data_IF_166694043773
#
_entry.id   IF_166694043773
#
_cell.length_a   1.000
_cell.length_b   1.000
_cell.length_c   1.000
_cell.angle_alpha   90.00
_cell.angle_beta   90.00
_cell.angle_gamma   90.00
#
_symmetry.space_group_name_H-M   'P 1'
#
loop_
_entity.id
_entity.type
_entity.pdbx_description
1 polymer ?
#
# COMPACT_ATOMS: atom_id res chain seq x y z
N UNK A 1 33.99 -18.18 -17.20
CA UNK A 1 32.66 -18.65 -18.01
C UNK A 1 33.08 -17.93 -19.58
N UNK A 2 32.68 -18.89 -20.82
CA UNK A 2 33.29 -18.62 -21.86
C UNK A 2 32.73 -17.81 -22.59
N UNK A 3 32.67 -17.05 -23.20
CA UNK A 3 32.45 -15.55 -24.26
C UNK A 3 31.56 -15.90 -25.07
N UNK A 4 30.59 -15.74 -24.61
CA UNK A 4 29.69 -16.01 -25.67
C UNK A 4 29.59 -14.44 -26.60
N UNK A 5 29.33 -15.15 -28.09
CA UNK A 5 29.81 -13.60 -28.84
C UNK A 5 28.51 -12.61 -29.20
N UNK A 6 28.20 -11.27 -29.35
CA UNK A 6 27.57 -10.52 -28.90
C UNK A 6 27.45 -10.25 -30.50
N UNK A 7 28.24 -10.57 -31.34
CA UNK A 7 28.08 -9.84 -32.94
C UNK A 7 26.65 -10.71 -33.58
N UNK A 8 26.26 -11.99 -33.42
CA UNK A 8 24.59 -12.36 -34.01
C UNK A 8 23.82 -11.23 -33.58
N UNK A 9 23.57 -10.69 -32.09
CA UNK A 9 22.85 -9.51 -31.50
C UNK A 9 22.31 -8.12 -31.58
N UNK A 10 23.40 -8.09 -32.62
CA UNK A 10 23.94 -6.34 -33.00
C UNK A 10 22.47 -5.79 -33.19
N UNK A 11 21.64 -6.41 -34.52
CA UNK A 11 20.38 -5.54 -34.43
C UNK A 11 19.52 -5.52 -33.43
N UNK A 12 19.21 -6.82 -32.37
CA UNK A 12 18.93 -6.86 -31.08
C UNK A 12 18.98 -5.84 -29.82
N UNK A 13 20.58 -5.79 -29.74
CA UNK A 13 20.54 -4.95 -28.53
C UNK A 13 20.92 -3.25 -29.32
N UNK A 14 20.76 -2.89 -30.75
CA UNK A 14 20.28 -1.78 -31.50
C UNK A 14 18.99 -1.58 -30.77
N UNK A 15 17.98 -2.55 -31.39
CA UNK A 15 16.41 -2.31 -30.72
C UNK A 15 16.28 -2.01 -29.34
N UNK A 16 16.91 -2.63 -28.59
CA UNK A 16 16.68 -2.24 -27.13
C UNK A 16 17.49 -0.91 -26.82
N UNK A 17 19.01 -0.65 -27.40
CA UNK A 17 19.21 1.07 -27.03
C UNK A 17 18.68 2.00 -26.89
N UNK A 18 17.71 1.65 -28.39
CA UNK A 18 16.69 2.92 -29.10
C UNK A 18 14.98 2.71 -28.09
N UNK A 19 14.99 1.22 -27.28
CA UNK A 19 14.30 1.29 -26.34
C UNK A 19 14.46 2.03 -24.88
N UNK A 20 15.66 2.54 -24.75
CA UNK A 20 16.19 2.63 -23.67
C UNK A 20 15.87 2.03 -22.37
N UNK A 21 16.53 0.71 -23.09
CA UNK A 21 16.81 -0.57 -22.10
C UNK A 21 18.36 0.19 -21.12
N UNK A 22 18.63 -0.48 -20.52
CA UNK A 22 19.93 -0.43 -19.65
C UNK A 22 21.31 -1.22 -19.98
N UNK A 23 22.45 -1.39 -19.92
CA UNK A 23 23.39 -2.03 -20.71
C UNK A 23 24.00 -3.11 -19.33
N UNK A 24 22.79 -3.30 -17.94
CA UNK A 24 22.88 -4.26 -17.25
C UNK A 24 21.86 -5.26 -17.44
N UNK A 25 20.27 -4.51 -17.94
CA UNK A 25 19.80 -5.40 -18.43
C UNK A 25 20.34 -6.11 -19.82
N UNK A 26 20.75 -5.58 -20.94
CA UNK A 26 21.24 -6.14 -22.10
C UNK A 26 22.45 -6.92 -21.72
N UNK A 27 23.22 -6.76 -20.70
CA UNK A 27 24.07 -7.82 -20.00
C UNK A 27 23.86 -9.09 -19.40
N UNK A 28 22.20 -9.16 -18.97
CA UNK A 28 21.93 -10.35 -18.01
C UNK A 28 21.24 -10.97 -19.58
N UNK A 29 20.29 -10.50 -19.95
CA UNK A 29 19.54 -10.86 -21.51
C UNK A 29 20.55 -11.83 -22.34
N UNK A 30 21.74 -11.50 -22.33
CA UNK A 30 22.96 -11.85 -23.58
C UNK A 30 23.65 -12.96 -22.74
N UNK A 31 23.17 -13.03 -21.57
CA UNK A 31 24.37 -13.90 -20.53
C UNK A 31 25.92 -13.39 -20.97
N UNK A 32 26.09 -12.21 -20.82
CA UNK A 32 27.38 -11.38 -21.25
C UNK A 32 27.56 -10.27 -19.88
N UNK A 33 28.88 -9.85 -19.72
CA UNK A 33 29.06 -8.50 -19.06
C UNK A 33 28.43 -7.49 -19.27
N UNK A 34 28.57 -6.62 -18.19
CA UNK A 34 28.25 -5.37 -18.61
C UNK A 34 28.76 -4.69 -19.25
N UNK A 35 30.44 -4.96 -18.76
CA UNK A 35 31.66 -4.09 -19.68
C UNK A 35 31.79 -4.81 -21.22
N UNK A 36 31.58 -6.09 -21.03
CA UNK A 36 31.41 -6.47 -22.86
C UNK A 36 29.92 -5.81 -23.89
N UNK A 37 28.87 -5.31 -22.68
CA UNK A 37 27.90 -4.78 -23.51
C UNK A 37 28.53 -3.57 -23.79
N UNK A 38 29.26 -2.73 -22.70
CA UNK A 38 29.53 -1.25 -22.98
C UNK A 38 30.77 -1.30 -24.04
N UNK A 39 31.85 -2.00 -24.02
CA UNK A 39 32.90 -2.24 -25.24
C UNK A 39 32.38 -2.90 -26.16
N UNK A 40 31.11 -3.49 -26.80
CA UNK A 40 30.80 -3.88 -27.98
C UNK A 40 29.85 -2.66 -28.61
N UNK A 41 29.03 -1.74 -27.38
CA UNK A 41 28.79 -0.28 -28.14
C UNK A 41 29.19 0.46 -28.50
N UNK A 42 30.65 0.58 -27.95
CA UNK A 42 32.03 1.47 -28.26
C UNK A 42 32.32 1.31 -29.57
N UNK A 43 32.61 -0.26 -29.88
CA UNK A 43 32.45 -0.56 -31.01
C UNK A 43 31.72 -0.79 -32.36
N UNK A 44 30.30 -0.31 -31.59
CA UNK A 44 29.81 -0.75 -32.77
C UNK A 44 28.84 1.23 -33.06
N UNK A 45 29.50 2.16 -32.28
CA UNK A 45 28.64 3.13 -32.22
C UNK A 45 27.41 3.41 -31.52
N UNK A 46 27.06 2.61 -30.76
CA UNK A 46 26.10 2.22 -30.14
C UNK A 46 25.75 3.44 -28.62
N UNK A 47 26.49 4.16 -28.59
CA UNK A 47 26.64 5.16 -27.72
C UNK A 47 25.60 6.31 -27.96
N UNK A 48 24.65 6.32 -26.88
CA UNK A 48 23.48 7.77 -27.41
C UNK A 48 24.53 8.61 -27.23
N UNK A 49 24.41 9.60 -27.73
CA UNK A 49 24.91 10.59 -28.16
C UNK A 49 24.21 11.68 -26.87
N UNK A 50 24.64 11.77 -25.42
CA UNK A 50 24.47 12.87 -24.87
C UNK A 50 24.91 13.82 -25.11
N UNK A 51 23.82 14.91 -25.10
CA UNK A 51 24.44 15.53 -25.16
C UNK A 51 25.85 16.64 -24.71
N UNK A 52 26.22 16.75 -26.20
CA UNK A 52 27.88 17.80 -25.58
C UNK A 52 29.17 17.09 -25.30
N UNK A 53 29.97 17.52 -26.01
CA UNK A 53 31.51 17.31 -26.34
C UNK A 53 32.11 17.92 -25.15
N UNK A 54 32.42 17.62 -23.67
CA UNK A 54 33.19 18.27 -23.14
C UNK A 54 34.57 18.04 -23.56
N UNK A 55 34.95 19.17 -24.52
CA UNK A 55 36.61 18.66 -25.31
C UNK A 55 37.22 19.14 -24.25
N UNK A 56 38.35 18.06 -24.71
CA UNK A 56 39.59 17.64 -23.39
C UNK A 56 40.58 19.40 -23.94
N UNK A 57 40.24 19.89 -23.02
CA UNK A 57 41.61 21.36 -23.38
C UNK A 57 40.88 22.76 -23.43
N UNK A 58 39.81 22.65 -22.75
CA UNK A 58 39.30 24.34 -22.34
C UNK A 58 39.63 24.88 -20.76
N UNK A 59 40.86 25.23 -20.92
CA UNK A 59 41.62 26.02 -20.05
C UNK A 59 39.94 26.61 -18.95
N UNK A 60 40.56 27.28 -17.69
CA UNK A 60 39.22 27.51 -16.80
C UNK A 60 39.33 28.82 -16.99
N UNK A 61 38.18 29.51 -18.17
CA UNK A 61 37.65 30.72 -18.13
C UNK A 61 37.59 31.22 -16.40
N UNK A 62 38.16 32.36 -16.08
CA UNK A 62 37.54 33.13 -15.13
C UNK A 62 36.38 33.24 -14.52
N UNK A 63 36.21 32.66 -13.52
CA UNK A 63 35.04 32.63 -13.17
C UNK A 63 33.41 33.78 -13.20
N UNK A 64 32.66 33.37 -14.09
CA UNK A 64 31.63 34.37 -14.52
C UNK A 64 31.34 34.64 -13.41
N UNK A 65 30.94 35.96 -13.01
CA UNK A 65 29.98 36.32 -11.88
C UNK A 65 28.27 36.44 -11.72
N UNK A 66 28.04 35.02 -11.26
CA UNK A 66 26.78 34.30 -11.36
C UNK A 66 25.81 35.14 -10.20
N UNK A 67 25.90 36.04 -9.95
CA UNK A 67 25.61 37.07 -8.91
C UNK A 67 23.81 37.34 -9.08
N UNK A 68 23.43 37.17 -10.49
CA UNK A 68 21.99 37.31 -10.77
C UNK A 68 21.18 36.15 -11.38
N UNK A 69 21.48 34.64 -11.12
CA UNK A 69 20.94 33.51 -11.49
C UNK A 69 19.94 33.04 -10.48
N UNK A 70 18.39 33.48 -10.44
CA UNK A 70 17.56 32.95 -9.77
C UNK A 70 17.79 32.02 -9.66
N UNK A 71 17.80 31.41 -8.32
CA UNK A 71 18.11 30.14 -7.72
C UNK A 71 16.39 29.78 -7.83
N UNK A 72 16.83 28.87 -9.18
CA UNK A 72 15.44 28.05 -9.09
C UNK A 72 14.47 26.99 -8.31
N UNK A 73 15.79 26.69 -7.68
CA UNK A 73 15.04 25.92 -6.58
C UNK A 73 14.62 26.71 -5.24
N UNK A 74 14.67 27.74 -4.71
CA UNK A 74 14.19 28.46 -3.81
C UNK A 74 12.45 28.33 -3.95
N UNK A 75 12.70 29.23 -5.97
CA UNK A 75 10.83 29.38 -6.10
C UNK A 75 9.85 27.98 -5.72
N UNK A 76 10.71 26.97 -6.62
CA UNK A 76 9.92 25.62 -6.60
C UNK A 76 10.04 25.41 -5.23
N UNK A 77 11.00 25.51 -4.27
CA UNK A 77 10.49 25.13 -2.76
C UNK A 77 9.25 25.82 -2.27
N UNK A 78 9.20 27.49 -2.64
CA UNK A 78 8.22 28.47 -1.86
C UNK A 78 6.85 27.93 -2.65
N UNK A 79 6.62 27.28 -3.69
CA UNK A 79 5.44 26.99 -4.54
C UNK A 79 4.96 25.80 -3.77
N UNK A 80 5.83 24.84 -3.85
CA UNK A 80 5.66 23.73 -2.98
C UNK A 80 4.84 23.94 -1.22
N UNK A 81 5.61 24.94 -0.39
CA UNK A 81 5.35 25.45 1.09
C UNK A 81 3.59 26.13 0.91
N UNK A 82 3.54 26.70 0.21
CA UNK A 82 2.33 27.63 -0.13
C UNK A 82 1.23 26.49 -0.61
N UNK A 83 1.32 24.98 -1.51
CA UNK A 83 0.37 24.59 -2.09
C UNK A 83 0.49 23.73 -0.41
N UNK A 84 1.46 23.11 -0.08
CA UNK A 84 1.35 22.21 1.61
C UNK A 84 0.20 23.42 2.62
N UNK A 85 0.38 24.69 2.64
CA UNK A 85 -0.23 25.23 3.37
C UNK A 85 -1.56 25.87 2.96
N UNK A 86 -1.50 25.84 1.77
CA UNK A 86 -2.96 26.02 1.33
C UNK A 86 -4.13 24.84 1.47
N UNK A 87 -3.11 23.97 1.30
CA UNK A 87 -4.43 22.21 1.02
C UNK A 87 -4.55 21.92 3.28
N UNK A 88 -3.62 22.51 4.16
CA UNK A 88 -3.43 22.10 5.44
C UNK A 88 -5.32 23.38 5.66
N UNK A 89 -5.24 24.50 5.18
CA UNK A 89 -5.91 25.50 5.60
C UNK A 89 -7.66 24.79 5.06
N UNK A 90 -7.30 24.26 3.83
CA UNK A 90 -9.05 23.56 3.36
C UNK A 90 -9.15 22.32 4.48
N UNK A 91 -8.09 21.76 4.56
CA UNK A 91 -8.20 20.19 5.69
C UNK A 91 -9.09 21.28 6.77
N UNK A 92 -8.14 22.14 7.26
CA UNK A 92 -8.95 22.38 8.83
C UNK A 92 -9.98 23.27 8.55
N UNK A 93 -10.46 23.98 7.64
CA UNK A 93 -11.48 24.49 7.21
C UNK A 93 -12.74 23.15 7.18
N UNK A 94 -12.99 22.22 6.17
CA UNK A 94 -13.79 21.05 6.35
C UNK A 94 -13.97 20.25 7.49
N UNK A 95 -12.70 20.26 8.48
CA UNK A 95 -12.91 19.78 9.50
C UNK A 95 -13.55 20.77 10.55
N UNK A 96 -13.41 21.99 10.72
CA UNK A 96 -14.26 23.21 10.84
C UNK A 96 -15.72 22.76 10.86
N UNK A 97 -16.13 23.06 9.66
CA UNK A 97 -17.44 22.23 9.07
C UNK A 97 -18.10 21.21 9.52
N UNK A 98 -17.08 20.03 9.79
CA UNK A 98 -17.84 19.25 9.89
C UNK A 98 -18.28 19.11 11.32
N UNK A 99 -17.21 19.56 12.47
CA UNK A 99 -17.71 20.15 13.68
C UNK A 99 -19.22 21.10 13.70
N UNK A 100 -19.37 21.99 13.15
CA UNK A 100 -20.24 22.77 13.07
C UNK A 100 -21.57 22.27 12.69
N UNK A 101 -21.28 21.64 11.43
CA UNK A 101 -22.91 20.42 11.08
C UNK A 101 -22.78 19.58 12.31
N UNK A 102 -21.85 18.82 13.24
CA UNK A 102 -22.36 18.03 14.33
C UNK A 102 -22.88 18.66 15.38
N UNK A 103 -22.51 19.80 15.15
CA UNK A 103 -23.42 20.38 16.48
C UNK A 103 -24.24 20.84 16.03
N UNK A 104 -24.91 21.41 14.71
CA UNK A 104 -26.65 21.67 14.17
C UNK A 104 -26.77 20.37 14.41
N UNK A 105 -26.33 19.07 13.84
CA UNK A 105 -27.40 18.08 14.29
C UNK A 105 -27.71 17.70 15.20
N UNK A 106 -26.70 17.82 16.07
CA UNK A 106 -26.87 17.69 17.69
C UNK A 106 -27.87 18.61 18.48
N UNK A 107 -28.13 19.63 17.83
CA UNK A 107 -29.14 20.85 18.37
C UNK A 107 -30.31 19.81 18.04
N UNK A 108 -30.45 19.77 16.47
CA UNK A 108 -31.83 19.28 16.19
C UNK A 108 -32.41 18.20 16.50
N UNK A 109 -31.34 17.04 16.79
CA UNK A 109 -31.93 16.01 17.37
C UNK A 109 -32.56 16.06 19.07
N UNK A 110 -31.89 17.29 19.67
CA UNK A 110 -32.47 17.64 20.91
C UNK A 110 -33.68 18.08 20.97
N UNK A 111 -33.89 18.90 19.61
CA UNK A 111 -34.98 20.27 20.03
C UNK A 111 -36.46 18.29 19.47
N UNK A 112 -35.91 17.81 18.34
CA UNK A 112 -37.07 16.69 18.03
C UNK A 112 -37.55 15.95 19.26
N UNK A 113 -36.23 15.64 20.16
CA UNK A 113 -36.63 14.88 21.19
C UNK A 113 -37.38 15.42 22.10
N UNK A 114 -37.27 16.87 22.57
CA UNK A 114 -38.13 17.69 22.84
C UNK A 114 -39.32 17.55 22.53
N UNK A 115 -39.61 18.19 21.38
CA UNK A 115 -41.01 17.96 20.82
C UNK A 115 -41.90 16.66 20.70
N UNK A 116 -40.79 15.61 20.96
CA UNK A 116 -41.32 14.04 20.94
C UNK A 116 -41.61 13.49 22.47
N UNK A 117 -41.23 14.97 23.49
CA UNK A 117 -41.25 14.25 24.70
C UNK A 117 -42.50 15.27 24.75
N UNK A 118 -42.87 16.91 24.48
CA UNK A 118 -43.89 17.26 24.48
C UNK A 118 -45.42 16.20 23.89
N UNK A 119 -45.08 16.12 22.96
CA UNK A 119 -46.02 14.93 22.29
C UNK A 119 -46.22 13.86 22.82
N UNK A 120 -45.51 13.01 23.93
CA UNK A 120 -45.89 11.88 24.79
C UNK A 120 -46.29 12.24 26.04
N UNK A 121 -46.22 13.63 26.77
CA UNK A 121 -47.07 14.26 27.88
C UNK A 121 -48.28 14.36 28.28
N UNK A 122 -48.48 14.34 26.95
CA UNK A 122 -50.36 14.27 27.45
C UNK A 122 -50.94 13.07 27.58
N UNK A 123 -50.46 12.51 28.50
CA UNK A 123 -50.71 10.87 28.84
C UNK A 123 -49.65 9.95 29.97
N UNK A 124 -49.61 11.51 30.86
CA UNK A 124 -49.92 10.26 32.49
C UNK A 124 -50.23 11.56 33.82
N UNK A 125 -51.53 11.84 34.04
CA UNK A 125 -52.60 11.94 34.73
C UNK A 125 -52.59 10.53 35.42
N UNK A 126 -51.48 10.35 36.00
CA UNK A 126 -52.21 9.41 37.56
C UNK A 126 -51.76 9.20 38.68
N UNK A 127 -52.43 9.92 39.11
CA UNK A 127 -52.27 10.22 40.75
C UNK A 127 -51.82 8.93 40.97
N UNK A 128 -50.85 9.03 42.02
CA UNK A 128 -50.23 7.24 43.08
C UNK A 128 -49.12 7.91 44.24
N UNK A 129 -49.33 9.12 45.10
CA UNK A 129 -48.65 8.45 46.41
C UNK A 129 -48.84 7.37 46.63
N UNK A 130 -48.00 6.76 47.68
CA UNK A 130 -48.02 6.33 48.78
C UNK A 130 -46.34 6.15 49.31
N UNK A 131 -46.72 6.33 50.58
CA UNK A 131 -45.06 6.09 50.47
C UNK A 131 -45.16 4.96 51.82
N UNK A 132 -43.56 4.24 51.18
CA UNK A 132 -43.67 3.06 52.52
C UNK A 132 -42.31 1.99 52.33
N UNK A 133 -41.39 2.58 53.22
CA UNK A 133 -40.08 1.70 53.31
C UNK A 133 -40.75 0.19 53.79
N UNK A 134 -39.44 -0.64 53.52
CA UNK A 134 -38.80 -1.60 54.40
C UNK A 134 -39.67 -3.08 54.36
N UNK A 135 -38.96 -4.44 53.77
CA UNK A 135 -38.68 -5.04 54.70
C UNK A 135 -38.18 -6.46 53.26
N UNK A 136 -37.47 -7.17 54.08
CA UNK A 136 -36.08 -8.30 53.52
C UNK A 136 -36.26 -9.38 53.47
N UNK A 137 -35.62 -10.54 52.49
CA UNK A 137 -35.46 -12.16 52.84
C UNK A 137 -36.33 -12.76 51.44
N UNK A 138 -35.70 -12.62 50.27
CA UNK A 138 -35.55 -14.09 50.09
C UNK A 138 -34.65 -14.16 48.99
N UNK A 139 -33.76 -15.62 48.96
CA UNK A 139 -33.04 -16.43 47.54
C UNK A 139 -32.93 -17.56 47.84
N UNK A 140 -33.24 -18.44 46.60
CA UNK A 140 -32.52 -19.67 46.99
C UNK A 140 -31.79 -20.16 45.74
N UNK A 141 -30.72 -21.27 45.80
CA UNK A 141 -29.75 -21.27 45.40
C UNK A 141 -30.48 -22.28 44.14
N UNK A 142 -29.31 -22.28 43.04
CA UNK A 142 -28.54 -23.42 42.18
C UNK A 142 -29.05 -24.46 41.16
N UNK A 143 -28.41 -24.43 40.24
CA UNK A 143 -27.27 -25.80 39.95
C UNK A 143 -27.19 -25.48 38.43
N UNK A 144 -25.86 -25.45 38.31
CA UNK A 144 -24.51 -25.97 37.96
C UNK A 144 -24.97 -27.07 36.82
N UNK A 145 -24.26 -26.55 35.76
CA UNK A 145 -24.58 -27.45 34.51
C UNK A 145 -23.09 -27.14 33.69
N UNK A 146 -22.10 -28.69 34.05
CA UNK A 146 -21.63 -28.59 32.84
C UNK A 146 -20.70 -27.57 31.80
N UNK A 147 -19.40 -27.31 31.84
CA UNK A 147 -18.29 -28.45 30.94
C UNK A 147 -18.40 -27.68 29.55
N UNK A 148 -17.29 -27.32 28.87
CA UNK A 148 -16.63 -27.55 27.92
C UNK A 148 -17.61 -27.23 26.49
N UNK A 149 -17.29 -25.84 26.24
CA UNK A 149 -17.41 -25.10 25.30
C UNK A 149 -16.83 -23.61 24.91
N UNK A 150 -15.21 -24.22 25.04
CA UNK A 150 -14.25 -23.29 24.85
C UNK A 150 -13.98 -22.63 23.33
N UNK A 151 -14.54 -21.70 23.39
CA UNK A 151 -15.17 -20.72 22.53
C UNK A 151 -13.99 -20.90 21.29
N UNK A 152 -14.44 -21.36 20.00
CA UNK A 152 -14.18 -21.53 18.92
C UNK A 152 -15.13 -20.24 18.09
N UNK A 153 -15.60 -19.05 18.53
CA UNK A 153 -15.34 -17.81 17.96
C UNK A 153 -14.47 -18.16 17.06
N UNK A 154 -14.15 -18.70 15.67
CA UNK A 154 -13.61 -18.65 14.82
C UNK A 154 -13.84 -17.02 14.63
N UNK A 155 -12.92 -16.37 15.15
CA UNK A 155 -13.02 -14.42 14.62
C UNK A 155 -12.09 -14.84 13.10
N UNK A 156 -13.39 -14.27 12.29
CA UNK A 156 -12.61 -14.47 10.62
C UNK A 156 -11.63 -12.76 11.14
N UNK A 157 -10.55 -13.02 11.57
CA UNK A 157 -9.86 -11.99 11.55
C UNK A 157 -9.12 -11.38 10.59
N UNK A 158 -9.44 -11.06 9.10
CA UNK A 158 -8.15 -9.93 9.06
C UNK A 158 -7.27 -9.66 9.50
N UNK A 159 -6.17 -10.70 9.77
CA UNK A 159 -4.81 -10.40 10.28
C UNK A 159 -3.81 -9.40 10.01
N UNK A 160 -3.71 -8.25 9.71
CA UNK A 160 -2.59 -7.39 9.05
C UNK A 160 -1.49 -8.42 9.62
N UNK A 161 -0.74 -8.11 8.37
CA UNK A 161 0.83 -8.55 8.63
C UNK A 161 1.54 -7.75 8.63
N UNK A 162 2.84 -7.31 9.05
CA UNK A 162 4.01 -6.74 9.01
C UNK A 162 4.41 -7.66 7.75
N UNK A 163 4.76 -7.02 6.83
CA UNK A 163 5.87 -6.89 5.60
C UNK A 163 7.09 -5.86 5.76
N UNK A 164 8.17 -6.66 5.00
CA UNK A 164 9.21 -5.91 4.33
C UNK A 164 9.65 -5.72 3.15
N UNK A 165 9.29 -4.86 1.81
CA UNK A 165 9.82 -4.70 0.79
C UNK A 165 11.07 -4.28 0.78
N UNK A 166 11.67 -4.85 0.14
CA UNK A 166 12.99 -5.09 -0.20
C UNK A 166 13.39 -4.82 -1.54
N UNK A 167 14.63 -3.81 -1.72
CA UNK A 167 15.07 -3.61 -3.11
C UNK A 167 16.10 -3.90 -2.88
N UNK A 168 17.19 -4.75 -3.99
CA UNK A 168 18.80 -5.12 -3.76
C UNK A 168 18.62 -4.78 -5.50
N UNK A 169 19.94 -4.72 -5.94
CA UNK A 169 20.87 -5.12 -7.36
C UNK A 169 20.24 -6.10 -8.01
N UNK A 170 19.64 -6.95 -6.94
CA UNK A 170 19.01 -8.52 -7.61
C UNK A 170 17.68 -8.70 -7.93
N UNK A 171 17.19 -7.26 -7.50
CA UNK A 171 15.29 -7.29 -7.53
C UNK A 171 14.65 -6.63 -6.46
N UNK A 172 13.37 -7.26 -6.32
CA UNK A 172 12.95 -6.71 -5.67
C UNK A 172 12.08 -8.20 -4.67
N UNK A 173 12.15 -8.25 -3.55
CA UNK A 173 11.65 -8.98 -2.24
C UNK A 173 10.88 -8.53 -1.46
N UNK A 174 10.03 -9.06 -1.27
CA UNK A 174 8.76 -9.14 -0.44
C UNK A 174 9.11 -10.03 0.89
N UNK A 175 9.29 -9.69 2.05
CA UNK A 175 9.66 -10.53 3.19
C UNK A 175 8.43 -10.06 4.04
N UNK A 176 7.73 -11.31 4.86
CA UNK A 176 7.17 -11.52 5.28
C UNK A 176 7.26 -11.46 6.81
N UNK A 177 6.47 -10.80 8.12
CA UNK A 177 6.87 -11.60 9.19
C UNK A 177 6.42 -13.07 9.78
N UNK A 178 7.47 -13.79 10.01
CA UNK A 178 7.35 -15.46 10.31
C UNK A 178 6.24 -15.93 10.95
N UNK A 179 5.55 -14.82 11.46
CA UNK A 179 4.37 -14.85 12.08
C UNK A 179 2.73 -15.49 10.94
N UNK A 180 3.09 -14.95 10.26
CA UNK A 180 2.38 -15.22 9.09
C UNK A 180 2.02 -16.85 8.75
N UNK A 181 3.15 -17.39 9.18
CA UNK A 181 3.32 -18.98 9.17
C UNK A 181 2.06 -19.67 10.35
N UNK A 182 2.17 -18.97 11.30
CA UNK A 182 0.90 -19.61 12.16
C UNK A 182 -0.24 -19.06 11.81
N UNK A 183 -0.95 -18.51 10.76
CA UNK A 183 -2.08 -17.92 10.22
C UNK A 183 -2.71 -19.32 9.55
N UNK A 184 -4.18 -19.06 10.21
CA UNK A 184 -4.70 -20.46 9.54
C UNK A 184 -5.37 -20.29 8.26
N UNK A 185 -5.31 -19.07 8.41
CA UNK A 185 -5.89 -18.87 6.16
C UNK A 185 -4.56 -18.63 5.31
N UNK A 186 -3.20 -18.79 5.95
CA UNK A 186 -1.91 -19.42 5.24
C UNK A 186 -2.33 -20.72 5.37
N UNK A 187 -2.42 -21.43 6.30
CA UNK A 187 -2.27 -23.07 6.70
C UNK A 187 -2.79 -23.31 5.77
N UNK A 188 -4.43 -22.94 5.36
CA UNK A 188 -5.39 -23.64 4.67
C UNK A 188 -5.54 -23.44 3.06
N UNK A 189 -4.80 -21.75 2.85
CA UNK A 189 -5.00 -21.75 1.31
C UNK A 189 -4.02 -21.30 0.56
N UNK A 190 -2.68 -21.19 1.40
CA UNK A 190 -1.41 -20.58 1.03
C UNK A 190 -0.47 -21.82 1.13
N UNK A 191 -0.35 -22.49 2.21
CA UNK A 191 0.68 -23.89 2.57
C UNK A 191 0.58 -24.22 1.07
N UNK A 192 2.11 -24.15 0.22
CA UNK A 192 2.49 -25.16 -0.41
C UNK A 192 2.23 -24.69 -1.74
N UNK A 193 1.51 -23.61 -2.00
CA UNK A 193 2.02 -22.53 -2.77
C UNK A 193 2.29 -21.88 -3.51
N UNK A 194 3.82 -22.14 -4.27
CA UNK A 194 5.03 -21.06 -4.65
C UNK A 194 4.65 -20.65 -5.39
N UNK A 195 3.80 -20.73 -6.66
CA UNK A 195 3.90 -19.96 -7.95
C UNK A 195 2.93 -19.20 -7.53
N UNK A 196 2.47 -17.72 -7.86
CA UNK A 196 1.94 -16.60 -7.36
C UNK A 196 1.94 -15.39 -8.77
N UNK A 197 0.86 -14.92 -8.81
CA UNK A 197 1.04 -13.51 -9.76
C UNK A 197 0.77 -12.08 -8.79
N UNK A 198 1.63 -11.56 -9.09
CA UNK A 198 1.56 -10.30 -8.86
C UNK A 198 1.06 -9.75 -9.13
N UNK A 199 0.45 -8.15 -8.62
CA UNK A 199 -0.62 -6.86 -9.29
C UNK A 199 0.22 -6.02 -8.83
N UNK A 200 0.54 -5.04 -9.53
CA UNK A 200 0.99 -3.55 -8.63
C UNK A 200 0.20 -2.29 -8.97
N UNK A 201 -0.98 -1.94 -8.59
CA UNK A 201 -1.56 -0.85 -8.77
C UNK A 201 -0.63 0.29 -7.82
N UNK A 202 -1.54 1.41 -7.94
CA UNK A 202 -0.80 3.08 -7.40
C UNK A 202 -0.69 2.94 -5.42
N UNK A 203 -1.93 2.43 -5.24
CA UNK A 203 -2.01 2.53 -3.72
C UNK A 203 -1.72 0.80 -2.77
N UNK A 204 -1.79 0.04 -3.77
CA UNK A 204 -1.50 -1.67 -3.22
C UNK A 204 -0.42 -2.58 -4.08
N UNK A 205 -0.66 -3.45 -3.39
CA UNK A 205 0.30 -4.38 -3.95
C UNK A 205 -0.97 -6.29 -3.89
N UNK A 206 -1.08 -6.60 -4.36
CA UNK A 206 -2.08 -7.73 -4.82
C UNK A 206 -1.50 -8.95 -5.18
N UNK A 207 -1.29 -9.91 -4.11
CA UNK A 207 -0.94 -11.28 -4.55
C UNK A 207 -1.58 -12.26 -4.62
N UNK A 208 -2.04 -13.15 -5.70
CA UNK A 208 -2.95 -13.91 -5.80
C UNK A 208 -1.85 -15.66 -6.46
N UNK A 209 -2.67 -17.10 -5.66
CA UNK A 209 -2.44 -18.01 -6.83
C UNK A 209 -2.52 -18.03 -8.24
N UNK A 210 -1.43 -18.59 -8.89
CA UNK A 210 -1.69 -19.23 -10.15
C UNK A 210 -1.95 -20.34 -10.15
N UNK A 211 -3.41 -20.42 -11.28
CA UNK A 211 -3.92 -21.83 -11.05
C UNK A 211 -5.03 -22.25 -10.62
N UNK A 212 -5.56 -21.51 -9.54
CA UNK A 212 -6.70 -21.72 -8.73
C UNK A 212 -8.26 -21.60 -9.34
N UNK A 213 -8.03 -21.16 -10.14
CA UNK A 213 -9.10 -20.87 -11.42
C UNK A 213 -9.06 -21.94 -12.50
N UNK A 214 -8.17 -22.81 -12.85
CA UNK A 214 -8.40 -24.16 -13.40
C UNK A 214 -8.81 -25.53 -12.00
N UNK A 215 -10.24 -25.49 -12.34
CA UNK A 215 -10.62 -26.22 -10.96
C UNK A 215 -10.21 -28.10 -11.26
N UNK A 216 -10.23 -28.36 -9.44
CA UNK A 216 -10.14 -29.50 -9.58
C UNK A 216 -11.26 -30.24 -10.27
N UNK A 217 -10.78 -30.30 -11.49
CA UNK A 217 -11.91 -31.59 -12.21
C UNK A 217 -11.00 -32.85 -12.04
N UNK A 218 -11.08 -33.85 -10.71
CA UNK A 218 -11.30 -35.48 -11.01
C UNK A 218 -11.34 -35.69 -12.30
N UNK A 219 -10.58 -36.36 -12.72
CA UNK A 219 -10.38 -36.75 -13.84
C UNK A 219 -10.22 -38.71 -13.53
N UNK A 220 -10.97 -39.12 -12.55
CA UNK A 220 -10.54 -40.47 -11.69
C UNK A 220 -10.99 -41.23 -12.85
N UNK A 221 -10.19 -41.95 -13.04
CA UNK A 221 -10.70 -43.56 -13.71
C UNK A 221 -11.67 -43.99 -14.13
N UNK A 222 -12.14 -43.82 -15.63
CA UNK A 222 -12.90 -44.66 -16.95
C UNK A 222 -12.13 -45.58 -18.10
N UNK A 223 -12.11 -46.48 -17.76
CA UNK A 223 -11.42 -47.60 -18.88
C UNK A 223 -10.50 -47.26 -20.02
#
# INVERSE_FOLDING_TARGET
>A
MPRRSLRPHLNQIRGWVRQGRTDAWIAHQLEATVQQIEAFKRENELVPSEAGPASPGAEPGPPADFGDEIDLRAEDDAAIAAELEAAEVRRLEDEKEAEEAARLAAEAQAEEARARAERNGDADDVEGADDGEEAADNAPKRRRGRRGGRGRRARTTTTTFEGTFDHGDEGYGLWLDPAVADSGVYAEHWAGHRPVEVVLEEDQIVIRRTGADAGDGDEDDAE
#
